data_IF_239900111557
#
_entry.id   IF_239900111557
#
_cell.length_a   1.000
_cell.length_b   1.000
_cell.length_c   1.000
_cell.angle_alpha   90.00
_cell.angle_beta   90.00
_cell.angle_gamma   90.00
#
_symmetry.space_group_name_H-M   'P 1'
#
loop_
_entity.id
_entity.type
_entity.pdbx_description
1 polymer ?
#
# COMPACT_ATOMS: atom_id res chain seq x y z
N UNK A 1 24.08 -2.72 -4.82
CA UNK A 1 22.84 -2.70 -4.18
C UNK A 1 23.05 -2.42 -2.78
N UNK A 2 21.84 -1.37 -2.69
CA UNK A 2 21.82 -0.62 -1.53
C UNK A 2 20.48 -1.37 -0.89
N UNK A 3 20.90 -2.16 0.21
CA UNK A 3 19.79 -3.00 1.28
C UNK A 3 19.08 -1.95 1.75
N UNK A 4 19.15 -0.76 2.30
CA UNK A 4 18.33 0.31 2.63
C UNK A 4 17.52 0.95 1.64
N UNK A 5 17.74 0.93 0.35
CA UNK A 5 16.71 1.19 -0.67
C UNK A 5 15.38 0.11 -0.76
N UNK A 6 15.71 -0.83 -0.45
CA UNK A 6 15.05 -1.92 -0.69
C UNK A 6 14.06 -2.13 0.86
N UNK A 7 15.21 -1.62 1.64
CA UNK A 7 14.01 -1.70 3.36
C UNK A 7 13.38 -0.64 3.31
N UNK A 8 13.40 0.69 3.13
CA UNK A 8 12.70 2.17 2.36
C UNK A 8 11.49 1.81 1.65
N UNK A 9 11.73 1.05 0.42
CA UNK A 9 10.59 0.59 -0.27
C UNK A 9 9.75 -0.06 0.80
N UNK A 10 9.97 -1.18 1.17
CA UNK A 10 9.18 -1.84 1.94
C UNK A 10 8.74 -1.33 3.39
N UNK A 11 9.31 -0.19 3.94
CA UNK A 11 8.43 0.88 5.03
C UNK A 11 7.41 1.65 4.24
N UNK A 12 7.66 2.41 2.97
CA UNK A 12 6.82 3.26 2.56
C UNK A 12 5.34 2.38 1.45
N UNK A 13 5.91 1.18 1.27
CA UNK A 13 4.67 0.11 1.32
C UNK A 13 3.61 -0.30 2.16
N UNK A 14 3.90 -0.55 3.46
CA UNK A 14 3.99 -0.71 4.82
C UNK A 14 2.77 0.67 4.92
N UNK A 15 3.13 1.98 5.24
CA UNK A 15 2.55 2.96 5.81
C UNK A 15 1.55 3.04 4.47
N UNK A 16 1.80 2.87 3.01
CA UNK A 16 0.07 2.98 1.87
C UNK A 16 -0.64 1.88 2.21
N UNK A 17 -0.40 0.80 2.56
CA UNK A 17 -1.24 -0.20 2.97
C UNK A 17 -2.04 -0.24 4.05
N UNK A 18 -1.19 0.73 5.51
CA UNK A 18 -1.87 1.25 6.29
C UNK A 18 -3.49 2.13 6.06
N UNK A 19 -2.65 3.00 5.07
CA UNK A 19 -3.86 4.14 4.47
C UNK A 19 -4.68 3.33 4.07
N UNK A 20 -4.65 2.54 2.93
CA UNK A 20 -5.55 1.91 2.59
C UNK A 20 -6.49 0.72 3.44
N UNK A 21 -6.22 0.41 4.23
CA UNK A 21 -7.18 -0.37 5.12
C UNK A 21 -7.66 0.68 6.30
N UNK A 22 -6.90 1.25 6.47
CA UNK A 22 -7.97 2.86 6.63
C UNK A 22 -8.75 3.31 6.30
N UNK A 23 -9.01 3.46 5.26
CA UNK A 23 -9.92 4.15 3.56
C UNK A 23 -10.68 2.67 3.51
N UNK A 24 -10.65 1.83 3.69
CA UNK A 24 -11.13 0.58 3.58
C UNK A 24 -12.13 0.43 4.83
N UNK A 25 -11.99 0.39 5.78
CA UNK A 25 -13.33 0.44 6.88
C UNK A 25 -13.91 1.73 6.81
N UNK A 26 -13.44 3.01 6.18
CA UNK A 26 -13.87 3.81 6.06
C UNK A 26 -14.59 3.90 5.25
N UNK A 27 -14.35 3.29 4.01
CA UNK A 27 -15.52 3.30 3.21
C UNK A 27 -16.92 2.04 3.62
N UNK A 28 -16.42 1.49 4.83
CA UNK A 28 -17.79 0.71 5.35
C UNK A 28 -19.09 1.73 6.21
N UNK A 29 -18.37 3.09 6.53
CA UNK A 29 -19.62 4.10 7.54
C UNK A 29 -19.93 4.93 6.50
N UNK A 30 -19.13 5.64 5.46
CA UNK A 30 -19.30 6.61 4.79
C UNK A 30 -20.13 6.76 4.44
N UNK A 31 -21.13 7.95 4.13
CA UNK A 31 -22.36 7.95 2.85
C UNK A 31 -21.59 7.87 1.51
N UNK A 32 -22.51 7.52 0.12
CA UNK A 32 -22.14 7.28 -0.99
C UNK A 32 -21.89 8.89 -1.36
N UNK A 33 -22.10 10.07 -0.80
CA UNK A 33 -21.74 11.40 -1.59
C UNK A 33 -20.48 11.25 -1.01
N UNK A 34 -20.03 10.92 0.37
CA UNK A 34 -18.70 11.01 0.56
C UNK A 34 -17.68 10.21 0.22
N UNK A 35 -18.47 8.94 -0.15
CA UNK A 35 -17.08 7.96 -1.29
C UNK A 35 -16.85 8.61 -2.37
N UNK A 36 -17.88 9.00 -2.93
CA UNK A 36 -18.00 9.53 -4.55
C UNK A 36 -16.98 10.64 -4.25
N UNK A 37 -17.20 11.36 -3.55
CA UNK A 37 -16.05 12.89 -2.79
C UNK A 37 -14.79 12.60 -3.28
N UNK A 38 -14.80 11.46 -1.95
CA UNK A 38 -12.94 10.93 -1.85
C UNK A 38 -12.80 9.92 -2.57
N UNK A 39 -13.18 9.33 -3.46
CA UNK A 39 -12.99 8.53 -4.75
C UNK A 39 -11.55 8.14 -5.24
N UNK A 40 -11.20 9.60 -5.40
CA UNK A 40 -9.72 9.83 -6.41
C UNK A 40 -9.07 9.49 -5.46
N UNK A 41 -8.97 9.69 -3.80
CA UNK A 41 -8.25 9.70 -2.74
C UNK A 41 -8.02 7.96 -2.60
N UNK A 42 -9.42 7.62 -2.78
CA UNK A 42 -9.51 5.63 -2.42
C UNK A 42 -8.00 5.10 -3.63
N UNK A 43 -8.11 5.54 -5.06
CA UNK A 43 -7.77 5.36 -6.05
C UNK A 43 -6.17 5.75 -5.92
N UNK A 44 -5.54 7.06 -5.49
CA UNK A 44 -4.77 7.31 -5.13
C UNK A 44 -3.97 6.07 -4.21
N UNK A 45 -4.46 5.99 -3.08
CA UNK A 45 -4.16 5.13 -2.16
C UNK A 45 -3.88 3.61 -3.00
N UNK A 46 -4.65 2.91 -3.61
CA UNK A 46 -4.09 2.18 -4.53
C UNK A 46 -3.13 1.87 -5.47
N UNK A 47 -3.17 3.48 -6.41
CA UNK A 47 -2.19 3.43 -7.17
C UNK A 47 -0.77 3.48 -6.55
N UNK A 48 -0.69 4.16 -4.89
CA UNK A 48 -0.06 4.34 -4.50
C UNK A 48 0.90 2.54 -3.87
N UNK A 49 0.23 2.22 -3.71
CA UNK A 49 0.23 0.54 -3.01
C UNK A 49 0.86 -0.10 -4.68
N UNK A 50 0.50 0.10 -5.36
CA UNK A 50 0.74 -1.01 -6.93
C UNK A 50 2.10 -0.52 -6.94
N UNK A 51 2.54 0.71 -7.28
CA UNK A 51 3.38 1.70 -7.27
C UNK A 51 4.98 1.07 -7.00
N UNK A 52 5.10 1.05 -5.08
CA UNK A 52 5.81 0.82 -4.50
C UNK A 52 6.32 -0.95 -4.42
N UNK A 53 4.98 -1.74 -5.08
CA UNK A 53 5.07 -3.06 -5.12
C UNK A 53 5.89 -3.24 -5.97
N UNK A 54 5.62 -3.03 -7.57
CA UNK A 54 6.55 -2.60 -8.13
C UNK A 54 7.83 -2.71 -8.40
N UNK A 55 7.79 -1.57 -7.51
CA UNK A 55 9.34 -0.83 -7.46
C UNK A 55 9.91 -1.92 -6.30
N UNK A 56 9.48 -2.51 -5.59
CA UNK A 56 10.09 -3.43 -4.07
C UNK A 56 10.48 -4.68 -5.66
N UNK A 57 9.41 -5.24 -6.33
CA UNK A 57 9.34 -6.23 -7.07
C UNK A 57 10.67 -6.51 -8.09
N UNK A 58 11.16 -4.84 -8.72
CA UNK A 58 12.55 -5.23 -9.28
C UNK A 58 13.76 -4.99 -8.71
N UNK A 59 14.15 -5.48 -6.92
CA UNK A 59 14.96 -5.45 -5.99
C UNK A 59 14.55 -6.96 -5.62
N UNK A 60 13.33 -7.59 -5.17
CA UNK A 60 13.15 -8.58 -4.76
C UNK A 60 11.93 -9.49 -5.43
N UNK A 61 12.20 -10.20 -6.42
CA UNK A 61 11.07 -11.15 -7.17
C UNK A 61 10.77 -12.48 -5.93
N UNK A 62 11.07 -12.52 -4.94
CA UNK A 62 10.37 -12.69 -3.89
C UNK A 62 9.17 -12.79 -2.76
N UNK A 63 8.70 -11.70 -3.21
CA UNK A 63 7.33 -11.05 -2.47
C UNK A 63 6.68 -12.22 -2.17
N UNK A 64 5.81 -12.79 -1.05
CA UNK A 64 5.25 -13.61 -0.88
C UNK A 64 3.48 -12.73 -0.91
N UNK A 65 2.63 -13.33 -1.20
CA UNK A 65 1.05 -12.85 -1.10
C UNK A 65 0.85 -12.27 0.15
N UNK A 66 1.25 -13.05 0.91
CA UNK A 66 1.43 -12.95 2.86
C UNK A 66 2.38 -11.64 2.99
N UNK A 67 3.33 -10.90 2.53
CA UNK A 67 3.64 -9.72 2.50
C UNK A 67 2.66 -8.26 1.65
N UNK A 68 2.43 -9.26 0.84
CA UNK A 68 1.42 -8.20 -0.03
C UNK A 68 0.02 -7.36 0.49
N UNK A 69 -0.44 -8.61 1.63
CA UNK A 69 -2.00 -8.48 2.28
C UNK A 69 -1.16 -7.91 3.18
N UNK A 70 -0.45 -8.11 3.99
CA UNK A 70 -0.41 -8.25 5.56
C UNK A 70 0.76 -6.89 5.92
N UNK A 71 1.24 -6.49 4.87
CA UNK A 71 2.44 -5.96 4.78
C UNK A 71 4.27 -6.84 4.88
N UNK A 72 5.43 -5.97 4.93
CA UNK A 72 6.38 -6.76 5.10
C UNK A 72 6.99 -6.59 6.12
N UNK A 73 6.85 -7.95 6.85
CA UNK A 73 7.55 -7.94 8.75
C UNK A 73 9.16 -7.49 8.94
N UNK A 74 9.59 -7.06 9.88
CA UNK A 74 11.14 -6.86 10.04
C UNK A 74 11.43 -5.62 9.65
N UNK A 75 10.83 -4.43 8.73
CA UNK A 75 11.65 -3.16 7.94
C UNK A 75 11.29 -2.18 8.94
#
# INVERSE_FOLDING_TARGET
MDQKQLKLLKKKYNKALARFNKMEKWCETASPEEQQKHYPNVINVINDCSHLLNEIKKYDNKVSSNEVIYGFKEV
#
